data_IF_059963210829
#
_entry.id   IF_059963210829
#
_cell.length_a   1.000
_cell.length_b   1.000
_cell.length_c   1.000
_cell.angle_alpha   90.00
_cell.angle_beta   90.00
_cell.angle_gamma   90.00
#
_symmetry.space_group_name_H-M   'P 1'
#
loop_
_entity.id
_entity.type
_entity.pdbx_description
1 polymer ?
#
# COMPACT_ATOMS: atom_id res chain seq x y z
N UNK A 1 16.91 0.40 5.52
CA UNK A 1 16.92 -0.83 5.05
C UNK A 1 15.90 -1.42 4.00
N UNK A 2 14.94 -0.35 3.35
CA UNK A 2 14.02 -0.67 2.33
C UNK A 2 14.92 -0.20 0.97
N UNK A 3 15.47 1.50 1.04
CA UNK A 3 16.14 1.95 0.10
C UNK A 3 17.87 1.12 0.39
N UNK A 4 18.30 0.31 1.33
CA UNK A 4 19.47 -0.28 1.43
C UNK A 4 19.71 -1.59 0.26
N UNK A 5 18.21 -2.23 0.31
CA UNK A 5 18.34 -3.23 -0.38
C UNK A 5 17.54 -2.49 -2.16
N UNK A 6 17.55 -1.84 -2.00
CA UNK A 6 17.31 -1.18 -3.89
C UNK A 6 15.32 -1.50 -4.07
N UNK A 7 14.77 -1.24 -2.81
CA UNK A 7 13.38 -1.56 -2.99
C UNK A 7 12.83 0.13 -2.49
N UNK A 8 11.96 0.63 -3.42
CA UNK A 8 10.97 1.74 -3.09
C UNK A 8 9.73 1.67 -2.90
N UNK A 9 9.15 2.48 -1.74
CA UNK A 9 7.90 2.69 -0.77
C UNK A 9 7.06 3.00 -2.40
N UNK A 10 6.12 2.63 -2.58
CA UNK A 10 5.21 2.95 -3.89
C UNK A 10 4.09 3.63 -3.29
N UNK A 11 4.02 4.15 -1.88
CA UNK A 11 3.32 5.09 -1.82
C UNK A 11 1.52 4.38 -1.78
N UNK A 12 0.65 4.66 -1.07
CA UNK A 12 -0.74 4.22 -1.49
C UNK A 12 -1.60 5.42 -1.46
N UNK A 13 -3.22 5.47 -1.75
CA UNK A 13 -4.29 6.04 -1.87
C UNK A 13 -5.36 5.53 -1.06
N UNK A 14 -6.04 6.49 -0.63
CA UNK A 14 -7.47 5.73 1.04
C UNK A 14 -6.67 6.46 2.70
N UNK A 15 -7.19 5.04 3.41
CA UNK A 15 -7.35 5.76 4.84
C UNK A 15 -5.32 5.67 5.18
N UNK A 16 -5.14 6.49 5.92
CA UNK A 16 -3.98 6.33 6.45
C UNK A 16 -3.43 5.27 6.74
N UNK A 17 -4.30 4.35 7.94
CA UNK A 17 -3.80 3.27 8.62
C UNK A 17 -4.35 1.97 8.34
N UNK A 18 -3.68 0.86 7.89
CA UNK A 18 -3.85 -0.60 7.42
C UNK A 18 -4.08 -1.30 8.43
N UNK A 19 -4.39 -1.25 9.74
CA UNK A 19 -4.75 -1.86 11.08
C UNK A 19 -5.25 -1.00 11.99
N UNK A 20 -6.27 -1.63 13.06
CA UNK A 20 -6.80 -1.02 14.27
C UNK A 20 -6.22 -2.00 15.29
N UNK A 21 -6.17 -2.16 16.30
CA UNK A 21 -6.61 -2.83 17.71
C UNK A 21 -8.02 -3.34 17.83
N UNK A 22 -8.79 -2.61 17.21
CA UNK A 22 -10.45 -3.18 17.23
C UNK A 22 -11.33 -2.65 18.65
N UNK A 23 -9.99 -1.78 19.72
CA UNK A 23 -10.84 -1.62 20.63
C UNK A 23 -11.34 -0.53 20.88
N UNK A 24 -12.25 -0.01 21.81
CA UNK A 24 -13.56 1.01 21.35
C UNK A 24 -12.76 2.46 21.71
N UNK A 25 -13.44 3.81 21.82
CA UNK A 25 -13.45 5.02 22.28
C UNK A 25 -12.23 5.34 23.35
N UNK A 26 -11.19 5.77 22.95
CA UNK A 26 -9.82 6.19 24.15
C UNK A 26 -9.19 4.88 24.22
N UNK A 27 -8.84 3.46 23.73
CA UNK A 27 -8.35 2.51 23.98
C UNK A 27 -7.72 2.08 22.36
N UNK A 28 -8.32 2.61 21.32
CA UNK A 28 -7.90 2.23 19.97
C UNK A 28 -6.83 2.80 19.82
N UNK A 29 -5.82 1.61 18.93
CA UNK A 29 -4.88 2.07 18.23
C UNK A 29 -4.86 1.78 16.83
N UNK A 30 -4.43 2.98 16.00
CA UNK A 30 -4.49 2.92 14.73
C UNK A 30 -2.75 2.62 14.12
N UNK A 31 -2.66 1.81 12.89
CA UNK A 31 -1.25 1.69 12.79
C UNK A 31 -1.18 1.55 11.20
N UNK A 32 -0.06 2.09 10.16
CA UNK A 32 0.15 1.62 9.21
C UNK A 32 1.24 0.40 8.72
N UNK A 33 0.85 -0.46 9.03
CA UNK A 33 2.11 -1.79 8.93
C UNK A 33 2.16 -2.57 7.59
N UNK A 34 1.16 -2.40 6.46
CA UNK A 34 1.21 -3.09 5.76
C UNK A 34 1.56 -1.93 3.96
N UNK A 35 2.75 -2.24 3.35
CA UNK A 35 2.81 -1.41 2.54
C UNK A 35 3.76 -2.26 1.42
N UNK A 36 3.46 -1.75 0.20
CA UNK A 36 4.19 -2.23 -1.14
C UNK A 36 5.39 -1.35 -1.19
N UNK A 37 6.82 -2.55 -1.63
CA UNK A 37 7.50 -2.39 -2.59
C UNK A 37 7.82 -2.56 -3.63
N UNK A 38 9.04 -1.87 -4.28
CA UNK A 38 9.05 -2.33 -5.82
C UNK A 38 10.83 -2.04 -5.97
N UNK A 39 11.04 -3.20 -6.86
CA UNK A 39 12.52 -3.06 -7.28
C UNK A 39 12.86 -2.11 -8.38
N UNK A 40 13.86 -1.88 -8.92
CA UNK A 40 13.89 -0.63 -10.64
C UNK A 40 13.10 -1.45 -11.71
N UNK A 41 13.75 -3.20 -11.71
CA UNK A 41 12.79 -4.04 -12.67
C UNK A 41 11.61 -3.56 -12.93
N UNK A 42 10.49 -3.17 -11.68
CA UNK A 42 9.39 -3.92 -11.40
C UNK A 42 8.67 -2.17 -11.78
N UNK A 43 9.55 -1.21 -11.08
CA UNK A 43 9.05 0.14 -11.92
C UNK A 43 9.09 0.42 -13.29
N UNK A 44 9.98 -0.10 -14.05
CA UNK A 44 10.30 -0.11 -15.51
C UNK A 44 9.42 -0.96 -16.01
N UNK A 45 8.64 -1.76 -16.00
CA UNK A 45 8.10 -2.54 -16.24
C UNK A 45 6.52 -2.28 -15.79
N UNK A 46 6.05 -1.49 -15.29
CA UNK A 46 4.92 -1.27 -14.44
C UNK A 46 4.79 0.45 -13.91
N UNK A 47 5.14 1.05 -14.71
CA UNK A 47 5.75 2.58 -14.17
C UNK A 47 4.10 3.49 -13.66
N UNK A 48 3.01 3.03 -13.86
CA UNK A 48 1.77 3.30 -13.18
C UNK A 48 1.61 2.44 -12.12
N UNK A 49 2.31 1.84 -11.48
CA UNK A 49 1.55 0.99 -10.42
C UNK A 49 0.76 1.57 -9.33
N UNK A 50 0.02 1.57 -8.63
CA UNK A 50 -0.35 1.93 -7.40
C UNK A 50 -1.25 1.09 -6.56
N UNK A 51 -1.38 1.53 -5.15
CA UNK A 51 -1.93 0.79 -4.11
C UNK A 51 -2.76 1.64 -4.26
N UNK A 52 -3.96 1.06 -3.47
CA UNK A 52 -5.29 1.75 -2.84
C UNK A 52 -5.14 1.25 -1.58
N UNK A 53 -5.56 1.19 -0.07
CA UNK A 53 -6.25 1.23 0.92
C UNK A 53 -7.89 0.69 0.41
N UNK A 54 -8.13 -0.01 1.05
CA UNK A 54 -9.77 -0.94 1.11
C UNK A 54 -10.45 -1.02 2.26
N UNK A 55 -11.87 -0.72 2.43
CA UNK A 55 -12.62 -0.66 3.40
C UNK A 55 -12.43 -2.23 4.05
N UNK A 56 -12.36 -2.53 5.53
CA UNK A 56 -12.14 -4.14 5.90
C UNK A 56 -13.73 -4.06 6.93
N UNK A 57 -14.53 -4.99 6.72
CA UNK A 57 -15.76 -5.78 7.16
C UNK A 57 -15.16 -6.51 8.71
N UNK A 58 -14.73 -7.34 8.57
CA UNK A 58 -14.24 -8.44 9.49
C UNK A 58 -12.82 -8.72 10.05
N UNK A 59 -11.54 -8.09 9.18
CA UNK A 59 -10.67 -7.62 9.93
C UNK A 59 -10.12 -6.50 10.64
N UNK A 60 -9.20 -6.87 11.53
CA UNK A 60 -8.37 -5.93 12.03
C UNK A 60 -7.48 -5.25 10.99
N UNK A 61 -7.15 -5.88 9.94
CA UNK A 61 -6.41 -5.26 8.41
C UNK A 61 -6.97 -4.79 8.07
N UNK A 62 -6.64 -3.74 7.16
CA UNK A 62 -7.33 -3.23 5.56
C UNK A 62 -6.64 -4.12 4.74
N UNK A 63 -7.29 -4.81 3.80
CA UNK A 63 -6.47 -5.21 2.49
C UNK A 63 -6.07 -3.99 2.12
N UNK A 64 -5.06 -4.51 0.71
CA UNK A 64 -4.36 -3.65 -0.18
C UNK A 64 -4.78 -3.73 -1.68
N UNK A 65 -5.22 -3.29 -2.28
CA UNK A 65 -5.52 -3.50 -3.56
C UNK A 65 -3.87 -2.75 -4.63
N UNK A 66 -3.17 -3.43 -4.93
CA UNK A 66 -1.99 -3.17 -6.02
C UNK A 66 -2.66 -3.37 -7.75
N UNK A 67 -2.51 -2.44 -8.67
CA UNK A 67 -3.00 -2.13 -9.79
C UNK A 67 -1.56 -2.15 -10.43
N UNK A 68 -1.46 -3.04 -11.66
CA UNK A 68 -0.14 -3.12 -11.97
C UNK A 68 -0.48 -2.71 -13.48
N UNK A 69 -0.20 -1.10 -13.72
CA UNK A 69 -0.24 -0.75 -15.04
C UNK A 69 0.81 -0.34 -15.64
N UNK A 70 0.62 -0.83 -16.82
CA UNK A 70 1.57 -0.56 -17.99
C UNK A 70 1.25 1.17 -18.38
N UNK A 71 1.95 2.51 -18.51
CA UNK A 71 1.29 3.80 -19.09
C UNK A 71 1.33 3.30 -20.52
N UNK A 72 0.15 3.64 -21.30
CA UNK A 72 -0.56 3.63 -22.44
C UNK A 72 1.18 4.59 -23.01
N UNK A 73 1.95 4.03 -23.44
CA UNK A 73 3.08 5.02 -24.26
C UNK A 73 2.17 6.33 -25.43
N UNK A 74 2.28 7.21 -25.11
CA UNK A 74 1.84 8.59 -25.77
C UNK A 74 1.31 7.70 -27.06
N UNK A 75 0.06 7.20 -27.79
CA UNK A 75 0.18 7.33 -29.32
C UNK A 75 0.66 8.45 -30.61
#
# INVERSE_FOLDING_TARGET
>A
IAEDCGLTDLGYYGPRYTWSNGRGPCAIVWKRLDRGLANDNWLAAYPATNISHLASTGSDHSPLLMEMNIRPGNA
#
